data_IF_282892071649
#
_entry.id   IF_282892071649
#
_cell.length_a   1.000
_cell.length_b   1.000
_cell.length_c   1.000
_cell.angle_alpha   90.00
_cell.angle_beta   90.00
_cell.angle_gamma   90.00
#
_symmetry.space_group_name_H-M   'P 1'
#
loop_
_entity.id
_entity.type
_entity.pdbx_description
1 polymer ?
#
# COMPACT_ATOMS: atom_id res chain seq x y z
N UNK A 1 -7.12 -2.45 -15.47
CA UNK A 1 -6.74 -3.50 -14.31
C UNK A 1 -5.02 -4.07 -14.60
N UNK A 2 -4.64 -3.87 -15.39
CA UNK A 2 -3.35 -4.46 -15.52
C UNK A 2 -2.43 -3.75 -15.05
N UNK A 3 -2.39 -2.21 -15.66
CA UNK A 3 -1.33 -1.04 -14.86
C UNK A 3 -1.68 -0.56 -13.77
N UNK A 4 -2.31 -1.08 -12.88
CA UNK A 4 -2.76 -0.57 -11.20
C UNK A 4 -1.53 -1.27 -10.38
N UNK A 5 -1.26 -2.76 -10.93
CA UNK A 5 -0.61 -3.70 -10.08
C UNK A 5 0.96 -2.43 -10.43
N UNK A 6 1.50 -2.32 -11.66
CA UNK A 6 3.00 -1.46 -11.72
C UNK A 6 3.22 -0.18 -10.93
N UNK A 7 1.77 0.15 -10.76
CA UNK A 7 1.74 2.04 -10.37
C UNK A 7 1.72 1.54 -8.29
N UNK A 8 1.07 0.40 -7.93
CA UNK A 8 1.30 -0.11 -6.40
C UNK A 8 2.62 -0.33 -6.31
N UNK A 9 3.49 -1.05 -7.01
CA UNK A 9 4.62 -0.94 -6.89
C UNK A 9 5.53 -0.14 -7.30
N UNK A 10 5.82 0.73 -7.91
CA UNK A 10 6.19 1.99 -7.88
C UNK A 10 6.09 2.75 -6.51
N UNK A 11 4.67 2.86 -6.75
CA UNK A 11 4.44 3.78 -5.05
C UNK A 11 4.98 3.18 -4.07
N UNK A 12 4.83 2.28 -3.87
CA UNK A 12 5.96 1.42 -2.83
C UNK A 12 7.38 1.65 -2.57
N UNK A 13 7.66 1.26 -3.60
CA UNK A 13 9.47 2.24 -3.65
C UNK A 13 9.64 3.05 -3.35
N UNK A 14 8.92 3.71 -3.64
CA UNK A 14 9.21 5.62 -3.46
C UNK A 14 8.83 5.53 -1.94
N UNK A 15 7.91 5.13 -1.09
CA UNK A 15 8.03 5.07 -0.40
C UNK A 15 9.14 4.77 0.72
N UNK A 16 9.37 3.10 0.92
CA UNK A 16 10.36 2.79 0.75
C UNK A 16 11.46 3.38 0.78
N UNK A 17 12.14 4.07 -0.29
CA UNK A 17 13.20 5.44 -0.67
C UNK A 17 13.10 6.22 0.51
N UNK A 18 11.74 7.11 0.45
CA UNK A 18 11.30 8.18 1.46
C UNK A 18 11.20 8.01 2.85
N UNK A 19 11.65 6.70 2.89
CA UNK A 19 11.15 6.01 4.35
C UNK A 19 9.33 6.91 4.97
N UNK A 20 8.11 7.34 4.83
CA UNK A 20 7.33 7.55 4.45
C UNK A 20 6.13 7.00 3.50
N UNK A 21 5.35 6.25 4.75
CA UNK A 21 4.19 6.22 4.14
C UNK A 21 2.99 6.80 3.65
N UNK A 22 2.65 6.55 2.09
CA UNK A 22 1.08 7.07 1.86
C UNK A 22 0.14 7.69 2.69
N UNK A 23 -1.02 8.39 2.61
CA UNK A 23 -1.83 8.19 3.37
C UNK A 23 -3.21 7.42 2.84
N UNK A 24 -4.45 7.12 3.39
CA UNK A 24 -5.11 6.63 2.67
C UNK A 24 -6.08 7.96 2.72
N UNK A 25 -6.42 8.50 1.67
CA UNK A 25 -7.11 9.85 1.59
C UNK A 25 -8.72 9.64 1.76
N UNK A 26 -9.43 10.46 2.50
CA UNK A 26 -11.13 10.78 2.32
C UNK A 26 -11.80 9.68 3.52
N UNK A 27 -10.99 8.88 4.29
CA UNK A 27 -11.29 7.81 5.43
C UNK A 27 -11.63 8.91 6.32
N UNK A 28 -13.10 8.89 6.13
CA UNK A 28 -13.94 9.98 7.29
C UNK A 28 -14.78 9.08 7.93
N UNK A 29 -15.20 8.16 7.51
CA UNK A 29 -16.07 7.01 8.68
C UNK A 29 -15.62 5.77 8.04
N UNK A 30 -14.76 5.06 9.22
CA UNK A 30 -14.17 4.21 8.73
C UNK A 30 -15.21 2.91 9.63
N UNK A 31 -15.38 1.58 9.09
CA UNK A 31 -15.94 0.69 8.82
C UNK A 31 -15.24 -0.47 10.06
N UNK A 32 -16.18 -0.30 11.35
CA UNK A 32 -16.30 -1.79 12.73
C UNK A 32 -15.51 -2.74 11.77
N UNK A 33 -15.94 -3.38 10.61
CA UNK A 33 -15.11 -4.32 10.05
C UNK A 33 -13.82 -3.97 9.65
N UNK A 34 -13.05 -3.24 9.19
CA UNK A 34 -12.42 -3.01 8.59
C UNK A 34 -11.18 -1.89 10.18
N UNK A 35 -11.05 -2.97 10.81
CA UNK A 35 -9.99 -2.52 11.94
C UNK A 35 -8.19 -2.25 12.45
N UNK A 36 -7.51 -2.58 10.73
CA UNK A 36 -6.34 -2.27 10.82
C UNK A 36 -5.94 -0.86 10.68
N UNK A 37 -4.75 -0.81 10.44
CA UNK A 37 -4.19 0.81 10.69
C UNK A 37 -4.14 1.08 8.67
N UNK A 38 -4.48 1.76 8.90
CA UNK A 38 -4.55 2.09 7.21
C UNK A 38 -4.33 3.18 6.92
N UNK A 39 -3.28 4.28 8.13
CA UNK A 39 -3.06 5.50 7.63
C UNK A 39 -3.78 6.42 7.04
N UNK A 40 -4.96 7.25 7.91
CA UNK A 40 -5.92 7.79 7.23
C UNK A 40 -5.25 9.46 6.91
N UNK A 41 -5.62 9.68 5.94
CA UNK A 41 -5.76 11.59 5.41
C UNK A 41 -4.65 11.48 5.61
N UNK A 42 -3.64 11.42 6.76
CA UNK A 42 -1.81 12.09 6.62
C UNK A 42 -1.00 10.96 7.15
N UNK A 43 0.38 11.66 5.70
CA UNK A 43 1.06 10.65 5.53
C UNK A 43 2.05 10.57 6.85
N UNK A 44 2.77 9.13 7.11
CA UNK A 44 3.37 8.97 8.36
C UNK A 44 4.30 8.91 7.89
N UNK A 45 5.78 9.19 8.64
CA UNK A 45 6.89 8.95 8.63
C UNK A 45 7.21 7.48 8.90
N UNK A 46 7.78 6.91 8.65
CA UNK A 46 8.48 5.67 9.05
C UNK A 46 9.63 4.60 8.18
N UNK A 47 10.47 3.92 8.54
CA UNK A 47 11.85 3.59 7.95
C UNK A 47 10.89 2.15 7.45
N UNK A 48 10.79 2.09 5.99
CA UNK A 48 10.08 0.19 5.68
C UNK A 48 11.67 -0.03 4.90
N UNK A 49 11.69 -1.34 5.64
CA UNK A 49 12.57 -2.53 5.03
C UNK A 49 11.83 -2.82 4.24
N UNK A 50 10.70 -3.80 4.45
CA UNK A 50 10.39 -4.68 3.86
C UNK A 50 8.64 -4.37 3.59
N UNK A 51 8.22 -4.60 2.54
CA UNK A 51 6.74 -3.66 2.19
C UNK A 51 6.11 -5.30 1.46
N UNK A 52 4.57 -5.76 1.18
CA UNK A 52 4.21 -6.21 0.53
C UNK A 52 3.35 -5.69 -0.38
N UNK A 53 2.90 -5.85 -1.32
CA UNK A 53 1.89 -5.22 -2.55
C UNK A 53 0.99 -6.57 -2.66
N UNK A 54 -0.45 -6.06 -2.62
CA UNK A 54 -1.64 -7.11 -3.13
C UNK A 54 -2.32 -6.64 -4.11
N UNK A 55 -2.64 -7.28 -5.40
CA UNK A 55 -3.12 -7.39 -6.48
C UNK A 55 -4.33 -8.34 -6.55
N UNK A 56 -5.51 -7.38 -6.49
CA UNK A 56 -6.93 -8.69 -6.86
C UNK A 56 -7.48 -7.85 -8.23
N UNK A 57 -7.68 -9.40 -9.24
CA UNK A 57 -8.32 -9.22 -10.62
C UNK A 57 -9.62 -9.88 -10.36
N UNK A 58 -10.26 -9.36 -11.31
CA UNK A 58 -11.33 -10.22 -12.03
C UNK A 58 -11.22 -11.52 -12.37
N UNK A 59 -12.13 -12.85 -12.66
CA UNK A 59 -11.44 -14.03 -12.78
C UNK A 59 -10.56 -14.95 -11.62
N UNK A 60 -10.83 -14.37 -10.13
CA UNK A 60 -10.21 -14.51 -9.31
C UNK A 60 -8.73 -14.63 -9.22
N UNK A 61 -8.37 -13.99 -9.58
CA UNK A 61 -6.55 -13.61 -10.26
C UNK A 61 -6.22 -13.09 -8.73
N UNK A 62 -5.27 -13.46 -8.15
CA UNK A 62 -4.35 -12.81 -6.57
C UNK A 62 -3.20 -13.11 -6.91
N UNK A 63 -2.51 -11.88 -6.96
CA UNK A 63 -0.90 -11.83 -6.93
C UNK A 63 -0.77 -10.90 -5.41
N UNK A 64 0.88 -11.27 -5.43
CA UNK A 64 1.41 -10.96 -3.96
C UNK A 64 2.71 -10.69 -4.62
N UNK A 65 3.89 -9.55 -4.15
CA UNK A 65 5.34 -9.24 -4.36
C UNK A 65 5.61 -8.94 -2.99
N UNK A 66 6.84 -9.30 -2.59
CA UNK A 66 7.42 -8.72 -1.32
C UNK A 66 8.84 -7.98 -2.11
N UNK A 67 9.13 -6.74 -1.43
CA UNK A 67 10.01 -5.90 -1.68
C UNK A 67 11.00 -5.97 -0.28
N UNK A 68 12.19 -5.76 -0.69
CA UNK A 68 13.22 -5.42 0.18
C UNK A 68 14.01 -4.48 -0.17
N UNK A 69 14.31 -3.63 0.88
CA UNK A 69 15.37 -2.44 0.92
C UNK A 69 16.58 -3.12 1.12
N UNK A 70 17.68 -2.83 0.18
CA UNK A 70 18.97 -3.28 0.07
C UNK A 70 19.61 -3.02 1.28
#
# INVERSE_FOLDING_TARGET
LGACGALDVITTLLAMEHDLIPPTINLKMPDPQCDLDYVPNEARAKVIKNAMVINRGRGGINCVLVLQKP
#
